data_IF_007487938451
#
_entry.id   IF_007487938451
#
_cell.length_a   1.000
_cell.length_b   1.000
_cell.length_c   1.000
_cell.angle_alpha   90.00
_cell.angle_beta   90.00
_cell.angle_gamma   90.00
#
_symmetry.space_group_name_H-M   'P 1'
#
loop_
_entity.id
_entity.type
_entity.pdbx_description
1 polymer ?
#
# COMPACT_ATOMS: atom_id res chain seq x y z
N UNK A 1 28.72 -32.55 -1.97
CA UNK A 1 28.00 -32.58 -2.49
C UNK A 1 28.47 -31.70 -4.18
N UNK A 2 27.91 -32.52 -5.04
CA UNK A 2 27.98 -31.70 -6.62
C UNK A 2 27.31 -30.39 -6.59
N UNK A 3 28.25 -30.09 -7.63
CA UNK A 3 27.34 -28.16 -7.94
C UNK A 3 26.28 -28.46 -8.24
N UNK A 4 25.70 -29.32 -9.34
CA UNK A 4 24.44 -29.82 -10.11
C UNK A 4 23.43 -30.10 -8.62
N UNK A 5 24.09 -30.32 -7.90
CA UNK A 5 22.98 -30.70 -6.45
C UNK A 5 22.82 -29.02 -5.69
N UNK A 6 23.21 -28.40 -5.70
CA UNK A 6 23.20 -26.77 -4.85
C UNK A 6 22.92 -26.72 -6.35
N UNK A 7 22.57 -26.63 -7.24
CA UNK A 7 21.80 -25.60 -8.65
C UNK A 7 20.74 -25.56 -8.19
N UNK A 8 20.54 -27.38 -8.36
CA UNK A 8 19.08 -27.86 -8.23
C UNK A 8 18.35 -26.97 -7.30
N UNK A 9 18.81 -26.79 -5.94
CA UNK A 9 18.18 -26.79 -4.54
C UNK A 9 18.38 -25.00 -4.54
N UNK A 10 19.07 -24.44 -5.32
CA UNK A 10 18.69 -22.51 -5.45
C UNK A 10 17.38 -22.85 -6.64
N UNK A 11 17.19 -23.52 -7.15
CA UNK A 11 16.18 -23.82 -8.26
C UNK A 11 14.83 -23.81 -7.57
N UNK A 12 14.77 -24.88 -6.78
CA UNK A 12 13.63 -25.10 -5.79
C UNK A 12 13.06 -23.94 -4.95
N UNK A 13 14.06 -23.13 -4.42
CA UNK A 13 14.18 -22.03 -3.72
C UNK A 13 13.53 -20.81 -4.21
N UNK A 14 13.51 -20.61 -5.56
CA UNK A 14 13.21 -19.52 -6.14
C UNK A 14 11.74 -19.60 -6.73
N UNK A 15 11.07 -21.07 -6.65
CA UNK A 15 9.93 -21.15 -7.17
C UNK A 15 8.57 -20.54 -6.01
N UNK A 16 8.68 -19.74 -4.93
CA UNK A 16 7.95 -19.33 -4.18
C UNK A 16 7.96 -17.99 -3.48
N UNK A 17 8.13 -17.03 -4.83
CA UNK A 17 7.57 -16.05 -4.59
C UNK A 17 6.07 -15.10 -5.43
N UNK A 18 5.24 -15.73 -4.47
CA UNK A 18 3.85 -15.00 -4.84
C UNK A 18 3.94 -13.70 -4.36
N UNK A 19 4.13 -12.58 -4.72
CA UNK A 19 3.47 -11.59 -4.02
C UNK A 19 2.54 -11.32 -4.62
N UNK A 20 1.01 -11.46 -4.41
CA UNK A 20 -0.18 -11.46 -4.70
C UNK A 20 -1.69 -10.92 -4.39
N UNK A 21 -1.30 -10.29 -3.12
CA UNK A 21 -2.26 -9.80 -2.19
C UNK A 21 -2.83 -8.64 -2.77
N UNK A 22 -1.84 -7.54 -3.33
CA UNK A 22 -2.09 -5.88 -3.51
C UNK A 22 -2.28 -5.78 -4.88
N UNK A 23 -3.38 -5.44 -5.32
CA UNK A 23 -4.06 -5.32 -6.90
C UNK A 23 -3.80 -3.82 -7.07
N UNK A 24 -3.41 -3.15 -6.29
CA UNK A 24 -3.39 -1.33 -5.97
C UNK A 24 -3.71 -0.45 -4.95
N UNK A 25 -3.49 0.43 -4.99
CA UNK A 25 -3.75 1.59 -4.00
C UNK A 25 -3.58 3.08 -4.57
N UNK A 26 -3.63 3.70 -3.85
CA UNK A 26 -4.16 5.32 -3.73
C UNK A 26 -3.45 6.20 -2.53
N UNK A 27 -2.83 7.19 -2.71
CA UNK A 27 -2.53 7.81 -2.04
C UNK A 27 -3.05 9.53 -1.58
N UNK A 28 -4.14 10.09 -1.07
CA UNK A 28 -4.48 10.99 -1.28
C UNK A 28 -4.07 12.14 -0.14
N UNK A 29 -4.14 13.20 0.74
CA UNK A 29 -3.99 14.28 1.34
C UNK A 29 -5.50 15.29 1.32
N UNK A 30 -5.63 15.86 2.63
CA UNK A 30 -6.80 16.58 2.95
C UNK A 30 -6.75 17.64 3.57
N UNK A 31 -6.53 18.92 3.43
CA UNK A 31 -6.45 20.19 4.24
C UNK A 31 -6.83 20.41 5.37
N UNK A 32 -6.51 20.15 6.42
CA UNK A 32 -7.63 20.52 7.34
C UNK A 32 -7.62 21.73 8.18
N UNK A 33 -6.54 22.78 7.58
CA UNK A 33 -6.70 23.81 8.69
C UNK A 33 -5.30 23.77 9.17
N UNK A 34 -4.61 25.37 9.40
CA UNK A 34 -3.78 25.46 10.25
C UNK A 34 -2.42 24.53 10.03
N UNK A 35 -2.18 24.36 9.08
CA UNK A 35 -0.97 23.59 8.40
C UNK A 35 -1.72 22.00 9.11
N UNK A 36 -2.51 21.88 9.58
CA UNK A 36 -2.78 20.25 9.78
C UNK A 36 -3.37 19.48 8.05
N UNK A 37 -2.60 18.19 7.89
CA UNK A 37 -3.40 17.65 6.52
C UNK A 37 -3.78 16.22 7.19
N UNK A 38 -4.89 15.65 6.55
CA UNK A 38 -4.58 14.49 6.77
C UNK A 38 -4.19 13.79 5.43
N UNK A 39 -3.54 12.59 5.57
CA UNK A 39 -3.27 12.03 4.83
C UNK A 39 -3.79 10.22 4.93
N UNK A 40 -4.09 9.77 3.56
CA UNK A 40 -4.25 8.58 3.46
C UNK A 40 -4.00 7.89 2.43
N UNK A 41 -3.89 6.61 2.70
CA UNK A 41 -3.10 5.43 1.65
C UNK A 41 -4.61 4.23 1.98
N UNK A 42 -5.16 4.06 0.60
CA UNK A 42 -6.67 3.00 0.12
C UNK A 42 -5.07 1.93 -0.30
N UNK A 43 -5.45 0.79 0.39
CA UNK A 43 -4.63 -0.31 -0.28
C UNK A 43 -5.47 -1.12 -1.01
N UNK A 44 -5.79 -2.03 -1.93
CA UNK A 44 -6.93 -2.93 -2.12
C UNK A 44 -6.09 -3.85 -2.65
N UNK A 45 -6.62 -4.94 -1.78
CA UNK A 45 -6.08 -6.58 -1.73
C UNK A 45 -6.70 -7.50 -2.32
N UNK A 46 -6.18 -8.45 -2.97
CA UNK A 46 -7.30 -9.26 -3.87
C UNK A 46 -7.99 -10.14 -2.97
N UNK A 47 -8.97 -10.19 -2.69
CA UNK A 47 -9.58 -11.38 -1.53
C UNK A 47 -10.21 -12.78 -2.38
N UNK A 48 -9.57 -12.66 -3.40
CA UNK A 48 -10.27 -14.25 -4.04
C UNK A 48 -8.62 -14.92 -4.16
N UNK A 49 -7.59 -14.82 -4.33
CA UNK A 49 -6.33 -15.22 -4.90
C UNK A 49 -5.36 -14.89 -4.13
N UNK A 50 -5.24 -13.64 -3.04
CA UNK A 50 -4.97 -13.01 -2.31
C UNK A 50 -4.42 -14.15 -0.88
N UNK A 51 -2.94 -14.28 -0.54
CA UNK A 51 -2.51 -14.89 0.40
C UNK A 51 -3.28 -14.60 2.22
N UNK A 52 -3.93 -14.72 2.25
CA UNK A 52 -4.73 -14.17 3.61
C UNK A 52 -3.32 -13.66 4.98
N UNK A 53 -3.06 -14.74 5.18
CA UNK A 53 -1.44 -14.89 6.14
C UNK A 53 -0.86 -13.25 5.72
N UNK A 54 -0.55 -13.06 4.35
CA UNK A 54 0.10 -12.03 3.88
C UNK A 54 -0.59 -10.55 3.94
N UNK A 55 -2.02 -10.62 3.83
CA UNK A 55 -2.43 -9.66 4.42
C UNK A 55 -2.81 -9.04 5.88
N UNK A 56 -2.60 -10.36 6.58
CA UNK A 56 -2.62 -9.75 8.37
C UNK A 56 -1.17 -9.82 8.52
N UNK A 57 -0.26 -9.48 7.78
CA UNK A 57 1.03 -9.36 7.85
C UNK A 57 0.99 -7.68 7.70
N UNK A 58 0.44 -7.16 7.01
CA UNK A 58 0.32 -5.71 6.50
C UNK A 58 -0.46 -4.62 7.46
N UNK A 59 -0.11 -4.76 8.60
CA UNK A 59 -0.62 -3.97 9.36
C UNK A 59 -0.99 -2.62 9.63
N UNK A 60 0.53 -2.46 9.23
CA UNK A 60 1.19 -0.96 9.58
C UNK A 60 1.73 -0.77 7.99
N UNK A 61 1.46 0.56 8.22
CA UNK A 61 1.98 1.36 6.87
C UNK A 61 2.90 2.58 7.52
N UNK A 62 3.99 3.13 6.66
CA UNK A 62 4.87 4.31 7.09
C UNK A 62 4.38 5.35 6.03
N UNK A 63 4.14 6.80 6.75
CA UNK A 63 4.42 7.45 5.93
C UNK A 63 5.37 8.48 6.36
N UNK A 64 6.41 8.56 5.76
CA UNK A 64 7.96 8.84 5.15
C UNK A 64 7.60 10.27 4.61
N UNK A 65 7.98 11.25 6.07
CA UNK A 65 7.95 12.99 5.16
C UNK A 65 9.12 13.75 4.41
N UNK A 66 9.32 14.03 3.67
CA UNK A 66 10.14 14.92 3.09
C UNK A 66 10.32 16.20 2.62
N UNK A 67 11.23 17.06 2.86
CA UNK A 67 11.62 18.20 1.91
C UNK A 67 10.96 18.41 0.77
N UNK A 68 9.92 19.51 0.27
CA UNK A 68 10.19 18.91 -1.26
C UNK A 68 11.58 19.49 -2.02
N UNK A 69 12.21 20.65 -1.02
CA UNK A 69 13.15 21.17 -1.94
C UNK A 69 14.39 20.64 -2.29
N UNK A 70 14.55 20.18 -1.10
CA UNK A 70 16.03 19.09 -0.16
C UNK A 70 15.93 17.54 -0.85
N UNK A 71 14.58 17.03 -0.84
CA UNK A 71 14.38 15.93 -0.70
C UNK A 71 15.00 15.16 0.92
N UNK A 72 15.37 15.74 1.93
CA UNK A 72 15.99 15.15 3.15
C UNK A 72 14.71 14.86 4.02
N UNK A 73 14.95 13.77 4.80
CA UNK A 73 13.81 13.46 5.26
C UNK A 73 13.51 14.10 6.64
N UNK A 74 12.31 14.66 7.30
CA UNK A 74 12.10 15.21 8.16
C UNK A 74 11.63 14.11 9.31
N UNK A 75 10.61 13.41 9.19
CA UNK A 75 9.74 12.52 9.87
C UNK A 75 9.50 11.02 9.52
N UNK A 76 8.71 10.60 10.19
CA UNK A 76 7.70 9.23 9.92
C UNK A 76 6.88 9.49 10.55
N UNK A 77 5.58 8.67 10.04
CA UNK A 77 4.78 8.09 10.96
C UNK A 77 4.14 7.08 10.44
N UNK A 78 4.25 5.98 11.89
CA UNK A 78 3.36 4.75 11.78
C UNK A 78 1.95 4.57 11.83
N UNK A 79 1.25 3.81 11.22
CA UNK A 79 0.00 4.26 10.64
C UNK A 79 -1.01 2.59 10.99
N UNK A 80 -1.06 2.29 12.04
CA UNK A 80 -2.25 0.85 11.74
C UNK A 80 -3.34 1.09 10.64
N UNK A 81 -4.11 -0.23 10.33
CA UNK A 81 -4.90 0.26 9.07
C UNK A 81 -5.98 0.10 9.74
N UNK A 82 -7.25 0.41 8.97
CA UNK A 82 -8.88 0.23 9.19
C UNK A 82 -9.28 -1.18 7.95
N UNK A 83 -10.49 -1.16 8.51
CA UNK A 83 -10.77 -1.83 7.18
C UNK A 83 -10.88 -3.77 7.76
N UNK A 84 -11.24 -4.48 7.30
CA UNK A 84 -11.23 -4.45 5.32
C UNK A 84 -13.21 -3.99 5.64
N UNK A 85 -12.99 -3.14 3.97
CA UNK A 85 -14.41 -3.03 3.38
C UNK A 85 -14.16 -3.26 2.20
N UNK A 86 -15.15 -4.31 1.49
CA UNK A 86 -15.94 -4.99 0.54
C UNK A 86 -15.51 -4.06 -0.59
N UNK A 87 -14.80 -4.17 -1.88
CA UNK A 87 -15.36 -2.98 -2.27
C UNK A 87 -16.66 -3.67 -3.41
N UNK A 88 -17.80 -2.90 -3.30
CA UNK A 88 -19.07 -3.33 -4.53
C UNK A 88 -18.57 -2.73 -6.16
N UNK A 89 -18.83 -4.11 -6.79
CA UNK A 89 -18.61 -4.05 -8.47
C UNK A 89 -19.34 -3.08 -8.75
N UNK A 90 -19.18 -1.96 -9.49
CA UNK A 90 -19.37 -0.94 -9.99
C UNK A 90 -19.06 -1.76 -11.71
N UNK A 91 -20.69 -1.32 -12.05
CA UNK A 91 -20.78 -2.33 -13.71
C UNK A 91 -21.05 -1.01 -14.46
N UNK A 92 -19.94 -0.75 -15.26
CA UNK A 92 -20.46 0.00 -16.50
C UNK A 92 -20.91 -0.69 -17.49
N UNK A 93 -21.73 -0.25 -18.31
CA UNK A 93 -22.30 -0.89 -19.46
C UNK A 93 -21.24 -0.95 -20.74
N UNK A 94 -20.01 -0.40 -20.66
CA UNK A 94 -18.92 -0.38 -21.42
C UNK A 94 -17.82 -1.63 -20.94
N UNK A 95 -17.93 -1.88 -19.80
CA UNK A 95 -17.07 -3.05 -19.25
C UNK A 95 -17.60 -4.19 -19.31
N UNK A 96 -15.93 -5.13 -20.37
CA UNK A 96 -16.87 -6.63 -20.14
C UNK A 96 -17.05 -7.82 -18.49
N UNK A 97 -17.67 -7.84 -18.32
CA UNK A 97 -17.59 -8.26 -16.95
C UNK A 97 -16.20 -9.41 -16.38
N UNK A 98 -15.35 -9.13 -15.97
CA UNK A 98 -14.79 -10.07 -15.03
C UNK A 98 -15.27 -11.02 -13.88
N UNK A 99 -15.85 -12.18 -14.17
CA UNK A 99 -17.08 -12.61 -12.88
C UNK A 99 -16.51 -13.05 -12.10
N UNK A 100 -14.72 -12.63 -11.88
CA UNK A 100 -14.17 -13.37 -10.73
C UNK A 100 -12.81 -12.32 -9.93
N UNK A 101 -13.36 -11.06 -10.37
CA UNK A 101 -12.57 -9.95 -9.67
C UNK A 101 -13.30 -9.70 -8.34
N UNK A 102 -12.32 -9.65 -7.46
CA UNK A 102 -12.93 -9.22 -5.75
C UNK A 102 -11.67 -8.71 -5.16
N UNK A 103 -12.66 -7.61 -4.39
CA UNK A 103 -10.99 -6.60 -3.79
C UNK A 103 -11.32 -6.13 -2.14
N UNK A 104 -10.75 -5.83 -1.28
CA UNK A 104 -11.02 -5.55 -0.10
C UNK A 104 -10.04 -4.41 -0.31
N UNK A 105 -10.74 -2.70 0.77
CA UNK A 105 -10.31 -1.87 0.57
C UNK A 105 -9.26 -1.71 2.30
N UNK A 106 -8.25 -1.69 2.49
CA UNK A 106 -7.68 -1.41 3.73
C UNK A 106 -7.39 -0.13 3.43
N UNK A 107 -7.77 0.85 4.93
CA UNK A 107 -7.29 2.39 4.80
C UNK A 107 -6.38 2.59 6.19
N UNK A 108 -5.14 3.63 5.66
CA UNK A 108 -4.04 4.03 6.84
C UNK A 108 -4.37 5.49 6.62
N UNK A 109 -5.01 6.56 7.97
CA UNK A 109 -5.58 7.61 8.03
C UNK A 109 -4.24 8.05 8.96
N UNK A 110 -3.46 9.20 8.71
CA UNK A 110 -2.91 10.23 10.14
C UNK A 110 -3.18 11.80 9.76
N UNK A 111 -2.90 12.22 10.73
CA UNK A 111 -3.04 13.90 10.70
C UNK A 111 -1.94 14.28 11.20
N UNK A 112 -1.30 15.24 10.24
CA UNK A 112 0.09 15.50 10.09
C UNK A 112 0.11 17.14 10.77
N UNK A 113 0.70 17.56 11.07
CA UNK A 113 1.46 19.31 11.03
C UNK A 113 2.29 19.38 10.36
N UNK A 114 2.26 20.04 9.27
CA UNK A 114 3.47 20.68 8.29
C UNK A 114 3.45 22.13 7.84
N UNK A 115 3.87 22.80 8.82
CA UNK A 115 4.36 24.09 8.56
C UNK A 115 4.61 24.76 7.53
N UNK A 116 4.34 25.71 7.05
CA UNK A 116 4.59 26.46 5.78
C UNK A 116 6.19 26.47 5.28
N UNK A 117 6.77 25.64 4.32
CA UNK A 117 7.72 25.57 3.75
C UNK A 117 8.14 25.96 2.41
N UNK A 118 9.33 26.63 1.98
CA UNK A 118 9.61 26.36 0.88
C UNK A 118 10.04 25.46 0.13
N UNK A 119 9.02 24.97 -1.31
CA UNK A 119 9.49 23.96 -1.88
C UNK A 119 8.10 22.46 -1.11
N UNK A 120 7.72 23.28 -0.26
CA UNK A 120 6.48 22.19 0.08
C UNK A 120 7.23 21.01 0.83
N UNK A 121 6.33 19.80 0.88
CA UNK A 121 6.52 18.49 1.25
C UNK A 121 6.46 17.39 -0.11
N UNK A 122 7.38 16.41 0.71
CA UNK A 122 6.88 15.37 -0.02
C UNK A 122 6.75 13.91 0.51
N UNK A 123 5.81 13.23 -0.08
CA UNK A 123 5.40 12.18 0.77
C UNK A 123 5.95 10.81 0.49
N UNK A 124 6.19 9.86 1.11
CA UNK A 124 6.33 8.30 0.30
C UNK A 124 5.65 7.10 1.22
#
# INVERSE_FOLDING_TARGET
MTFTTILILILFLMLRLNATHIVGGEMTYKYLGNNNYRLRLDLFMDCLNGSQAAIDQDITAFFSIFSGDTKRYITQYTVQRTGPTRLQKVFYNCLKRSPNACADAYVYEVDVNLPDRKGGYYVS
#
